data_IF_007494327596
#
_entry.id   IF_007494327596
#
_cell.length_a   1.000
_cell.length_b   1.000
_cell.length_c   1.000
_cell.angle_alpha   90.00
_cell.angle_beta   90.00
_cell.angle_gamma   90.00
#
_symmetry.space_group_name_H-M   'P 1'
#
loop_
_entity.id
_entity.type
_entity.pdbx_description
1 polymer ?
#
# COMPACT_ATOMS: atom_id res chain seq x y z
N UNK A 1 -23.84 -11.16 -28.59
CA UNK A 1 -22.77 -9.47 -28.78
C UNK A 1 -22.08 -9.03 -28.19
N UNK A 2 -21.22 -9.10 -28.61
CA UNK A 2 -19.72 -8.29 -27.99
C UNK A 2 -19.46 -7.12 -28.02
N UNK A 3 -19.71 -6.33 -26.94
CA UNK A 3 -19.13 -4.65 -27.58
C UNK A 3 -18.06 -5.07 -27.47
N UNK A 4 -17.41 -4.31 -28.41
CA UNK A 4 -15.61 -4.22 -28.32
C UNK A 4 -14.84 -3.35 -27.60
N UNK A 5 -14.71 -3.56 -26.10
CA UNK A 5 -14.16 -2.78 -25.42
C UNK A 5 -13.06 -1.84 -26.15
N UNK A 6 -13.17 -0.58 -26.68
CA UNK A 6 -11.98 0.04 -27.40
C UNK A 6 -10.65 0.11 -25.89
N UNK A 7 -9.63 -0.11 -26.91
CA UNK A 7 -8.79 -0.35 -25.90
C UNK A 7 -7.79 1.39 -26.37
N UNK A 8 -8.01 1.87 -24.96
CA UNK A 8 -7.35 2.92 -25.16
C UNK A 8 -5.90 2.93 -24.35
N UNK A 9 -4.83 3.16 -25.72
CA UNK A 9 -3.72 2.74 -24.84
C UNK A 9 -3.34 3.97 -24.17
N UNK A 10 -1.94 3.42 -23.44
CA UNK A 10 -1.87 4.49 -22.35
C UNK A 10 -0.94 5.09 -22.70
N UNK A 11 -0.53 6.59 -22.49
CA UNK A 11 -0.05 7.60 -22.84
C UNK A 11 1.50 7.77 -22.39
N UNK A 12 2.21 8.38 -22.61
CA UNK A 12 3.37 8.51 -21.70
C UNK A 12 2.74 9.59 -20.37
N UNK A 13 2.29 10.49 -20.79
CA UNK A 13 1.81 11.38 -19.43
C UNK A 13 1.31 10.74 -18.63
N UNK A 14 0.22 9.55 -18.86
CA UNK A 14 -0.69 8.65 -18.04
C UNK A 14 0.24 8.26 -17.12
N UNK A 15 1.56 7.33 -17.39
CA UNK A 15 2.20 6.45 -17.32
C UNK A 15 3.16 7.64 -16.30
N UNK A 16 3.23 8.64 -16.66
CA UNK A 16 4.14 9.58 -15.47
C UNK A 16 3.58 9.78 -14.15
N UNK A 17 2.53 10.21 -14.55
CA UNK A 17 1.32 10.72 -13.17
C UNK A 17 1.19 9.45 -12.57
N UNK A 18 0.91 8.07 -13.32
CA UNK A 18 0.69 6.67 -12.73
C UNK A 18 2.17 6.41 -11.76
N UNK A 19 3.01 6.78 -12.56
CA UNK A 19 4.69 6.41 -11.75
C UNK A 19 4.63 7.43 -10.40
N UNK A 20 4.58 8.65 -10.32
CA UNK A 20 4.16 9.54 -9.67
C UNK A 20 3.35 9.63 -8.47
N UNK A 21 2.10 9.64 -8.39
CA UNK A 21 0.81 9.61 -8.00
C UNK A 21 0.51 8.42 -7.26
N UNK A 22 0.66 7.17 -7.60
CA UNK A 22 0.59 6.02 -7.62
C UNK A 22 0.78 5.54 -5.98
N UNK A 23 2.56 6.01 -6.24
CA UNK A 23 2.72 5.31 -4.68
C UNK A 23 2.21 5.78 -3.42
N UNK A 24 1.47 7.14 -3.32
CA UNK A 24 1.25 8.03 -2.38
C UNK A 24 -0.43 8.24 -2.10
N UNK A 25 -1.08 8.71 -3.31
CA UNK A 25 -2.65 8.94 -3.33
C UNK A 25 -3.65 7.41 -3.66
N UNK A 26 -2.30 6.20 -4.47
CA UNK A 26 -2.96 5.26 -5.14
C UNK A 26 -4.23 5.20 -6.21
N UNK A 27 -4.41 3.73 -6.70
CA UNK A 27 -5.35 3.93 -7.28
C UNK A 27 -6.62 5.15 -8.00
N UNK A 28 -7.33 4.79 -6.98
CA UNK A 28 -8.27 5.90 -7.09
C UNK A 28 -8.28 7.12 -7.44
N UNK A 29 -7.35 7.87 -7.03
CA UNK A 29 -6.94 9.48 -6.96
C UNK A 29 -6.11 10.06 -8.56
N UNK A 30 -5.02 8.28 -9.11
CA UNK A 30 -4.69 8.29 -10.65
C UNK A 30 -5.95 8.23 -11.46
N UNK A 31 -7.33 7.68 -10.94
CA UNK A 31 -8.25 6.89 -11.97
C UNK A 31 -8.72 8.36 -12.10
N UNK A 32 -8.71 9.05 -10.91
CA UNK A 32 -9.57 9.95 -11.60
C UNK A 32 -9.21 11.38 -12.31
N UNK A 33 -7.72 11.42 -12.02
CA UNK A 33 -7.04 12.40 -12.80
C UNK A 33 -6.68 11.84 -13.94
N UNK A 34 -6.58 10.65 -14.56
CA UNK A 34 -6.45 10.19 -15.74
C UNK A 34 -7.99 9.93 -16.36
N UNK A 35 -9.07 9.77 -15.86
CA UNK A 35 -10.19 9.47 -16.48
C UNK A 35 -10.32 8.03 -16.94
N UNK A 36 -9.71 7.20 -16.36
CA UNK A 36 -9.73 6.03 -16.37
C UNK A 36 -10.71 4.87 -14.87
N UNK A 37 -11.23 3.79 -15.20
CA UNK A 37 -11.21 2.87 -14.37
C UNK A 37 -10.59 2.86 -13.83
N UNK A 38 -10.53 2.96 -11.76
CA UNK A 38 -9.54 2.27 -11.02
C UNK A 38 -8.87 1.03 -11.40
N UNK A 39 -9.65 -0.26 -11.58
CA UNK A 39 -9.41 -1.29 -12.22
C UNK A 39 -8.10 -1.51 -13.17
N UNK A 40 -8.31 -0.74 -14.34
CA UNK A 40 -7.15 -0.10 -15.10
C UNK A 40 -6.06 0.06 -14.58
N UNK A 41 -6.05 1.26 -13.60
CA UNK A 41 -5.02 1.54 -13.03
C UNK A 41 -4.32 0.86 -12.04
N UNK A 42 -4.76 -0.23 -11.56
CA UNK A 42 -4.53 -1.25 -10.84
C UNK A 42 -3.71 -2.44 -11.57
N UNK A 43 -4.25 -2.54 -12.78
CA UNK A 43 -4.03 -3.81 -13.76
C UNK A 43 -2.20 -3.11 -14.38
N UNK A 44 -2.39 -1.78 -14.60
CA UNK A 44 -1.04 -0.91 -15.41
C UNK A 44 0.14 -1.06 -14.46
N UNK A 45 -0.65 -0.83 -13.04
CA UNK A 45 0.46 -0.71 -12.01
C UNK A 45 1.02 -1.82 -11.77
N UNK A 46 0.49 -2.72 -11.89
CA UNK A 46 0.71 -4.14 -11.54
C UNK A 46 1.69 -5.12 -12.90
N UNK A 47 1.16 -4.77 -14.32
CA UNK A 47 2.11 -4.51 -15.15
C UNK A 47 3.37 -3.61 -14.66
N UNK A 48 3.54 -2.41 -14.52
CA UNK A 48 4.61 -1.68 -14.39
C UNK A 48 5.55 -2.11 -13.18
N UNK A 49 4.63 -3.18 -12.44
CA UNK A 49 5.29 -3.47 -11.02
C UNK A 49 5.36 -2.16 -9.85
N UNK A 50 4.65 -1.45 -10.04
CA UNK A 50 4.70 0.02 -9.02
C UNK A 50 3.72 -0.88 -7.62
N UNK A 51 4.63 -0.46 -6.98
CA UNK A 51 3.82 -1.23 -5.63
C UNK A 51 3.26 0.52 -4.92
N UNK A 52 2.65 -0.13 -4.20
CA UNK A 52 1.69 0.35 -3.69
C UNK A 52 2.24 0.59 -2.03
N UNK A 53 3.35 1.68 -1.78
CA UNK A 53 3.64 2.02 -0.96
C UNK A 53 2.69 2.84 0.08
N UNK A 54 1.69 1.77 0.87
CA UNK A 54 1.12 2.51 1.49
C UNK A 54 1.44 3.29 2.70
N UNK A 55 1.47 4.59 3.10
CA UNK A 55 2.68 5.13 3.79
C UNK A 55 2.19 4.88 5.30
N UNK A 56 2.94 4.83 6.25
CA UNK A 56 2.08 4.55 7.51
C UNK A 56 1.91 6.19 7.75
N UNK A 57 0.34 5.89 8.31
CA UNK A 57 -0.09 7.58 8.73
C UNK A 57 0.15 7.16 10.05
N UNK A 58 -0.28 8.95 10.48
CA UNK A 58 -0.15 8.58 11.65
C UNK A 58 -0.97 8.10 12.76
N UNK A 59 -2.09 7.99 12.06
CA UNK A 59 -2.96 6.57 13.00
C UNK A 59 -2.73 5.23 13.32
N UNK A 60 -1.88 4.45 12.23
CA UNK A 60 -1.55 3.34 12.00
C UNK A 60 0.02 3.29 12.88
N UNK A 61 1.05 4.71 13.07
CA UNK A 61 2.09 4.72 13.98
C UNK A 61 1.54 4.63 15.46
N UNK A 62 1.04 5.54 15.69
CA UNK A 62 0.00 5.96 17.04
C UNK A 62 -0.42 4.69 17.77
N UNK A 63 -1.58 4.19 16.57
CA UNK A 63 -1.52 2.44 17.34
C UNK A 63 -1.03 1.32 17.38
N UNK A 64 -0.10 1.52 16.10
CA UNK A 64 1.28 0.65 16.37
C UNK A 64 2.55 1.33 18.21
N UNK A 65 2.39 2.18 18.03
CA UNK A 65 3.12 3.04 19.69
C UNK A 65 2.46 2.62 20.75
N UNK A 66 0.71 2.27 20.59
CA UNK A 66 -0.10 1.82 21.83
C UNK A 66 -0.09 0.41 21.77
N UNK A 67 0.22 -0.17 20.85
CA UNK A 67 -0.09 -1.64 21.06
C UNK A 67 0.83 -2.67 20.79
N UNK A 68 2.06 -2.08 20.88
CA UNK A 68 3.35 -3.14 20.32
C UNK A 68 3.78 -3.58 21.34
N UNK A 69 3.49 -2.75 22.68
CA UNK A 69 4.05 -3.31 24.29
C UNK A 69 3.05 -4.94 24.65
N UNK A 70 1.70 -4.85 24.07
CA UNK A 70 0.86 -5.99 24.95
C UNK A 70 0.97 -7.00 23.30
N UNK A 71 0.84 -6.57 22.01
CA UNK A 71 0.51 -7.65 21.13
C UNK A 71 1.60 -7.70 20.56
N UNK A 72 2.09 -8.77 19.74
CA UNK A 72 2.82 -9.64 19.48
C UNK A 72 2.76 -9.10 17.45
N UNK A 73 3.71 -9.39 16.89
CA UNK A 73 3.62 -8.77 15.23
C UNK A 73 2.96 -9.21 14.86
N UNK A 74 2.63 -10.54 14.36
CA UNK A 74 1.28 -11.33 14.16
C UNK A 74 -0.12 -10.57 14.35
N UNK A 75 -0.21 -10.21 15.64
CA UNK A 75 -1.73 -9.54 16.14
C UNK A 75 -1.97 -8.31 15.65
N UNK A 76 -0.52 -7.14 15.65
CA UNK A 76 -0.27 -6.19 15.26
C UNK A 76 -0.79 -6.50 13.82
N UNK A 77 -0.28 -7.30 13.09
CA UNK A 77 0.07 -7.22 11.58
C UNK A 77 -2.13 -6.95 11.04
N UNK A 78 -2.35 -8.60 12.26
CA UNK A 78 -4.00 -8.33 11.77
C UNK A 78 -4.80 -6.87 12.35
N UNK A 79 -4.40 -6.33 13.56
CA UNK A 79 -4.88 -5.06 13.71
C UNK A 79 -4.96 -3.92 12.99
N UNK A 80 -3.56 -3.71 12.67
CA UNK A 80 -3.21 -2.85 11.69
C UNK A 80 -3.95 -2.99 9.94
N UNK A 81 -4.14 -4.48 9.56
CA UNK A 81 -4.38 -4.92 8.33
C UNK A 81 -3.41 -4.53 7.56
N UNK A 82 -2.28 -5.02 7.64
CA UNK A 82 -0.75 -4.82 7.22
C UNK A 82 -0.20 -6.47 7.07
N UNK A 83 0.73 -6.74 6.48
CA UNK A 83 1.93 -7.64 6.95
C UNK A 83 2.67 -7.49 7.67
N UNK A 84 2.78 -8.70 8.22
CA UNK A 84 4.22 -9.05 9.76
C UNK A 84 5.72 -8.32 8.82
N UNK A 85 5.97 -8.34 7.89
CA UNK A 85 6.79 -7.85 8.00
C UNK A 85 7.09 -6.24 7.56
N UNK A 86 5.63 -5.55 7.06
CA UNK A 86 5.67 -4.42 7.01
C UNK A 86 5.81 -3.78 8.32
N UNK A 87 5.06 -4.37 9.19
CA UNK A 87 4.76 -4.14 11.04
C UNK A 87 6.44 -3.94 11.55
N UNK A 88 7.41 -5.45 11.46
CA UNK A 88 8.56 -5.74 11.37
C UNK A 88 9.34 -4.38 10.79
N UNK A 89 9.17 -4.04 9.88
CA UNK A 89 10.10 -2.91 8.98
C UNK A 89 9.55 -1.51 9.60
N UNK A 90 8.70 -1.20 9.87
CA UNK A 90 8.34 0.17 10.82
C UNK A 90 8.49 0.04 12.07
N UNK A 91 8.39 -1.01 13.02
CA UNK A 91 8.93 -0.99 14.11
C UNK A 91 10.24 -1.09 14.51
N UNK A 92 11.10 -1.71 13.69
CA UNK A 92 12.77 -1.57 13.25
C UNK A 92 12.80 -0.11 13.02
N UNK A 93 12.14 0.45 11.83
CA UNK A 93 12.71 1.88 11.47
C UNK A 93 12.20 3.11 12.67
N UNK A 94 11.34 2.55 13.81
CA UNK A 94 10.86 3.62 14.96
C UNK A 94 11.25 3.62 16.08
N UNK A 95 12.83 2.26 16.01
CA UNK A 95 13.30 1.85 17.11
C UNK A 95 12.86 0.81 18.30
N UNK A 96 11.60 0.54 17.83
CA UNK A 96 11.05 -0.26 18.82
C UNK A 96 11.22 -1.51 19.38
N UNK A 97 12.47 -1.83 19.56
CA UNK A 97 12.60 -2.82 20.08
C UNK A 97 11.78 -4.00 21.11
N UNK A 98 11.03 -4.61 20.56
CA UNK A 98 10.55 -5.66 21.11
C UNK A 98 11.54 -6.97 21.58
N UNK A 99 11.52 -6.96 22.77
CA UNK A 99 11.77 -8.17 23.48
C UNK A 99 11.77 -9.55 22.70
N UNK A 100 12.66 -10.17 22.47
CA UNK A 100 11.88 -11.37 21.89
C UNK A 100 11.87 -12.32 22.66
N UNK A 101 10.41 -12.56 22.95
CA UNK A 101 9.65 -13.55 23.79
C UNK A 101 9.88 -14.61 22.93
N UNK A 102 10.91 -15.97 22.39
CA UNK A 102 11.05 -16.49 22.22
C UNK A 102 9.78 -17.96 23.16
N UNK A 103 8.91 -18.31 22.42
CA UNK A 103 8.45 -19.71 23.42
C UNK A 103 7.49 -19.85 22.24
N UNK A 104 6.83 -21.18 21.24
CA UNK A 104 7.39 -22.63 21.64
C UNK A 104 7.16 -23.76 20.85
#
# INVERSE_FOLDING_TARGET
>A
MPCRKAYRPWTTLELRLLRQEYGTHGASHVAQQVGRSPKAVQCMAAKMQLVLRRAWDRHDIAQLRATYHEHTDKELAEALVRTEKAVFAMRKKLGFMKQTTAED
#
